data_IF_902782026417
#
_entry.id   IF_902782026417
#
_cell.length_a   1.000
_cell.length_b   1.000
_cell.length_c   1.000
_cell.angle_alpha   90.00
_cell.angle_beta   90.00
_cell.angle_gamma   90.00
#
_symmetry.space_group_name_H-M   'P 1'
#
loop_
_entity.id
_entity.type
_entity.pdbx_description
1 polymer ?
#
# COMPACT_ATOMS: atom_id res chain seq x y z
N UNK A 1 -5.84 -1.35 17.19
CA UNK A 1 -4.96 -0.94 16.01
C UNK A 1 -5.33 -0.39 15.19
N UNK A 2 -6.01 -1.22 14.23
CA UNK A 2 -6.70 -1.02 12.87
C UNK A 2 -7.43 -0.01 13.00
N UNK A 3 -8.96 -0.34 13.99
CA UNK A 3 -9.39 0.95 14.01
C UNK A 3 -9.49 2.08 14.30
N UNK A 4 -8.47 2.54 15.39
CA UNK A 4 -7.42 3.71 15.01
C UNK A 4 -6.86 4.11 14.32
N UNK A 5 -6.26 3.52 13.46
CA UNK A 5 -5.48 3.73 12.09
C UNK A 5 -6.39 4.52 11.01
N UNK A 6 -7.93 3.82 10.89
CA UNK A 6 -8.86 3.84 9.82
C UNK A 6 -9.51 4.78 10.61
N UNK A 7 -9.76 5.24 11.62
CA UNK A 7 -10.51 6.67 12.17
C UNK A 7 -9.77 7.63 11.87
N UNK A 8 -8.23 7.57 12.04
CA UNK A 8 -7.80 8.91 11.80
C UNK A 8 -7.38 8.79 10.55
N UNK A 9 -7.70 7.70 9.42
CA UNK A 9 -7.57 8.42 7.88
C UNK A 9 -8.11 9.57 7.92
N UNK A 10 -9.50 8.87 8.61
CA UNK A 10 -11.21 9.82 8.17
C UNK A 10 -11.01 11.46 8.32
N UNK A 11 -9.74 11.69 9.22
CA UNK A 11 -10.12 12.79 9.93
C UNK A 11 -9.48 13.74 8.61
N UNK A 12 -10.02 14.96 8.88
CA UNK A 12 -9.49 16.20 7.40
C UNK A 12 -8.39 16.41 7.53
N UNK A 13 -7.55 16.46 8.96
CA UNK A 13 -6.09 17.12 9.10
C UNK A 13 -5.15 15.90 8.36
N UNK A 14 -5.42 14.74 8.60
CA UNK A 14 -4.74 13.80 8.45
C UNK A 14 -4.86 13.31 7.22
N UNK A 15 -6.50 13.49 6.13
CA UNK A 15 -6.81 13.50 5.07
C UNK A 15 -5.96 14.44 3.89
N UNK A 16 -5.59 15.78 4.57
CA UNK A 16 -5.22 16.69 3.91
C UNK A 16 -3.30 16.59 3.44
N UNK A 17 -3.12 16.02 4.52
CA UNK A 17 -1.94 16.06 4.88
C UNK A 17 -0.86 15.11 3.98
N UNK A 18 -2.41 13.96 3.97
CA UNK A 18 -1.94 12.39 3.04
C UNK A 18 -2.14 13.31 1.31
N UNK A 19 -2.95 14.35 1.17
CA UNK A 19 -3.22 14.61 -0.28
C UNK A 19 -2.75 15.60 -0.38
N UNK A 20 -1.41 16.31 0.36
CA UNK A 20 -0.73 17.33 -0.62
C UNK A 20 0.59 16.71 -0.72
N UNK A 21 0.74 15.14 -0.52
CA UNK A 21 1.70 14.52 -0.96
C UNK A 21 1.37 13.25 -2.05
N UNK A 22 0.28 13.54 -2.68
CA UNK A 22 -0.06 12.97 -3.29
C UNK A 22 -0.67 11.29 -2.81
N UNK A 23 -0.64 11.12 -1.50
CA UNK A 23 -1.19 10.31 -1.16
C UNK A 23 -3.04 10.39 -1.14
N UNK A 24 -4.08 8.96 -1.46
CA UNK A 24 -5.24 8.65 -1.27
C UNK A 24 -5.38 7.68 -0.35
N UNK A 25 -5.35 8.01 1.34
CA UNK A 25 -5.91 7.18 2.02
C UNK A 25 -6.68 6.17 1.96
N UNK A 26 -6.87 4.99 1.58
CA UNK A 26 -7.91 4.19 1.68
C UNK A 26 -8.30 3.42 3.20
N UNK A 27 -7.52 3.11 3.90
CA UNK A 27 -7.28 2.82 5.39
C UNK A 27 -7.60 0.69 5.30
N UNK A 28 -8.50 -0.03 5.61
CA UNK A 28 -9.16 -1.13 5.24
C UNK A 28 -8.73 -2.35 6.74
N UNK A 29 -8.96 -3.48 6.22
CA UNK A 29 -9.13 -4.50 6.77
C UNK A 29 -7.60 -5.22 7.00
N UNK A 30 -7.02 -5.75 8.40
CA UNK A 30 -5.68 -6.89 7.95
C UNK A 30 -5.62 -7.82 6.86
N UNK A 31 -7.15 -8.16 6.77
CA UNK A 31 -6.87 -9.63 5.50
C UNK A 31 -6.76 -8.48 4.13
N UNK A 32 -7.74 -7.40 3.68
CA UNK A 32 -7.11 -6.75 2.76
C UNK A 32 -5.73 -6.53 2.40
N UNK A 33 -4.74 -5.71 3.33
CA UNK A 33 -3.39 -5.59 3.58
C UNK A 33 -2.46 -7.17 3.45
N UNK A 34 -2.85 -8.17 3.83
CA UNK A 34 -2.52 -9.20 3.72
C UNK A 34 -2.95 -9.89 2.13
N UNK A 35 -3.89 -9.79 1.40
CA UNK A 35 -3.61 -9.67 0.11
C UNK A 35 -3.62 -9.00 -1.18
N UNK A 36 -3.41 -7.55 -0.31
CA UNK A 36 -2.34 -6.68 -1.28
C UNK A 36 -0.66 -6.82 -1.32
N UNK A 37 -0.53 -7.51 -0.16
CA UNK A 37 1.08 -8.03 -0.45
C UNK A 37 1.42 -9.35 -0.66
N UNK A 38 0.54 -9.82 -0.79
CA UNK A 38 0.73 -11.12 -1.93
C UNK A 38 0.48 -10.72 -3.14
N UNK A 39 -0.16 -10.06 -3.59
CA UNK A 39 -0.56 -9.09 -5.11
C UNK A 39 0.81 -8.76 -5.57
N UNK A 40 1.63 -7.87 -4.46
CA UNK A 40 2.79 -7.00 -4.99
C UNK A 40 4.20 -7.89 -5.06
N UNK A 41 4.02 -8.94 -3.92
CA UNK A 41 5.41 -9.96 -4.34
C UNK A 41 4.84 -10.65 -5.86
N UNK A 42 3.57 -10.97 -6.00
CA UNK A 42 3.60 -12.01 -7.04
C UNK A 42 3.73 -10.95 -8.48
N UNK A 43 3.18 -9.80 -8.68
CA UNK A 43 3.90 -8.88 -9.53
C UNK A 43 5.19 -8.63 -9.73
N UNK A 44 5.90 -8.18 -8.28
CA UNK A 44 7.76 -8.14 -8.32
C UNK A 44 8.12 -9.03 -9.43
N UNK A 45 7.88 -10.12 -8.46
CA UNK A 45 8.32 -11.63 -9.03
C UNK A 45 8.17 -12.19 -10.60
N UNK A 46 7.04 -11.56 -11.06
CA UNK A 46 6.57 -11.55 -12.44
C UNK A 46 7.96 -10.45 -13.42
N UNK A 47 7.75 -9.41 -12.86
CA UNK A 47 8.79 -8.47 -13.00
C UNK A 47 10.23 -9.32 -13.42
N UNK A 48 10.81 -9.63 -12.19
CA UNK A 48 12.23 -10.08 -12.38
C UNK A 48 12.26 -11.96 -13.18
N UNK A 49 10.90 -12.18 -13.14
CA UNK A 49 11.13 -13.50 -14.56
C UNK A 49 11.02 -13.09 -15.89
N UNK A 50 10.27 -11.98 -15.86
CA UNK A 50 9.90 -11.45 -17.20
C UNK A 50 11.22 -10.78 -17.96
N UNK A 51 12.43 -10.67 -17.17
CA UNK A 51 13.65 -10.54 -17.30
C UNK A 51 13.34 -8.68 -17.48
N UNK A 52 12.93 -7.89 -17.59
CA UNK A 52 12.09 -6.75 -16.92
C UNK A 52 13.23 -5.89 -16.37
N UNK A 53 13.61 -6.66 -15.26
CA UNK A 53 14.54 -5.91 -13.82
C UNK A 53 15.84 -6.77 -13.98
N UNK A 54 16.91 -6.52 -14.54
CA UNK A 54 17.91 -6.91 -13.79
C UNK A 54 18.77 -6.52 -12.63
N UNK A 55 18.47 -7.73 -11.36
CA UNK A 55 18.95 -7.49 -9.74
C UNK A 55 20.48 -7.26 -9.82
N UNK A 56 21.13 -6.59 -10.35
CA UNK A 56 22.21 -6.71 -10.01
C UNK A 56 23.01 -6.47 -7.90
N UNK A 57 23.42 -7.60 -7.67
CA UNK A 57 23.47 -7.47 -6.24
C UNK A 57 25.43 -8.11 -6.38
#
# INVERSE_FOLDING_TARGET
MNQGINRALQTDAVHAKLAEQGFLPTGGTPAQLRDALLAEIRDVAGLVQAGKVRVDL
#
